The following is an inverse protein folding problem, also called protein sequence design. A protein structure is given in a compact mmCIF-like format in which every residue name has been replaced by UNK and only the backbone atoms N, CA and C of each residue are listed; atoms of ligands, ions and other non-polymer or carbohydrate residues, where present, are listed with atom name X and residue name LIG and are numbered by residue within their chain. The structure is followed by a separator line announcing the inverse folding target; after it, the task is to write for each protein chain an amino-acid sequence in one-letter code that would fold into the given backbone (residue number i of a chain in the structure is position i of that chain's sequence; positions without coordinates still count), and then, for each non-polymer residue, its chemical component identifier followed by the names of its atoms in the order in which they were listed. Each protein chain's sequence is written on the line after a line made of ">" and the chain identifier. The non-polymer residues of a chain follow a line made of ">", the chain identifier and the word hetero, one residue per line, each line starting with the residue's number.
data_IF_497399897300
#
_entry.id   IF_497399897300
#
_cell.length_a   1.000
_cell.length_b   1.000
_cell.length_c   1.000
_cell.angle_alpha   90.00
_cell.angle_beta   90.00
_cell.angle_gamma   90.00
#
_symmetry.space_group_name_H-M   'P 1'
#
loop_
_entity.id
_entity.type
_entity.pdbx_description
1 polymer ?
#
# COMPACT_ATOMS: atom_id res chain seq x y z
N UNK A 1 9.62 16.35 -22.76
CA UNK A 1 9.28 15.84 -23.18
C UNK A 1 9.56 15.32 -22.47
N UNK A 2 9.25 15.31 -22.40
CA UNK A 2 9.28 14.85 -22.56
C UNK A 2 9.14 14.48 -21.85
N UNK A 3 9.42 14.47 -21.50
CA UNK A 3 8.29 14.37 -21.74
C UNK A 3 8.45 13.82 -20.78
N UNK A 4 8.44 13.89 -20.25
CA UNK A 4 8.29 12.78 -20.02
C UNK A 4 8.19 12.66 -20.49
N UNK A 5 8.58 12.41 -20.90
CA UNK A 5 8.05 11.80 -20.87
C UNK A 5 7.70 10.64 -20.61
N UNK A 6 8.59 11.26 -20.36
CA UNK A 6 9.08 10.14 -19.52
C UNK A 6 8.34 9.08 -20.42
N UNK A 7 7.91 8.60 -19.34
CA UNK A 7 7.31 7.22 -20.29
C UNK A 7 6.35 7.86 -21.57
N UNK A 8 6.22 6.94 -22.30
CA UNK A 8 5.25 7.03 -23.48
C UNK A 8 4.33 7.35 -23.17
N UNK A 9 3.37 8.74 -23.45
CA UNK A 9 1.98 8.60 -22.83
C UNK A 9 2.47 9.72 -21.77
N UNK A 10 3.13 9.66 -20.93
CA UNK A 10 3.35 10.26 -19.51
C UNK A 10 3.08 9.25 -18.24
N UNK A 11 2.65 8.21 -18.97
CA UNK A 11 2.44 7.20 -17.70
C UNK A 11 3.59 7.40 -16.40
N UNK A 12 2.80 7.40 -15.76
CA UNK A 12 3.53 6.80 -14.18
C UNK A 12 3.34 5.64 -13.61
N UNK A 13 4.36 5.24 -13.14
CA UNK A 13 4.01 3.80 -12.61
C UNK A 13 3.57 3.97 -11.09
N UNK A 14 2.61 3.78 -11.08
CA UNK A 14 1.66 3.76 -9.47
C UNK A 14 2.06 2.38 -8.44
N UNK A 15 2.95 2.83 -7.22
CA UNK A 15 3.52 1.95 -6.64
C UNK A 15 3.02 2.29 -5.05
N UNK A 16 1.49 0.89 -4.68
CA UNK A 16 1.58 1.19 -3.52
C UNK A 16 2.26 0.51 -2.25
N UNK A 17 1.40 0.72 -1.14
CA UNK A 17 2.48 0.47 0.06
C UNK A 17 1.40 -0.30 1.08
N UNK A 18 1.68 -1.07 1.09
CA UNK A 18 0.75 -2.31 2.28
C UNK A 18 1.06 -1.76 3.66
N UNK A 19 0.12 -1.76 4.39
CA UNK A 19 0.25 -1.59 5.55
C UNK A 19 1.45 -2.25 6.28
N UNK A 20 2.09 -3.32 6.24
CA UNK A 20 3.04 -3.48 6.72
C UNK A 20 4.35 -3.60 6.29
N UNK A 21 4.51 -2.78 4.94
CA UNK A 21 5.37 -1.71 4.77
C UNK A 21 5.45 -0.07 5.69
N UNK A 22 4.24 0.17 5.63
CA UNK A 22 4.36 1.22 6.29
C UNK A 22 4.50 1.30 7.95
N UNK A 23 4.05 0.31 8.45
CA UNK A 23 4.45 -0.09 9.94
C UNK A 23 5.78 -0.19 10.23
N UNK A 24 6.88 -1.62 9.04
CA UNK A 24 8.02 -1.04 9.42
C UNK A 24 8.95 0.53 9.26
N UNK A 25 8.40 1.27 8.17
CA UNK A 25 8.88 2.69 8.07
C UNK A 25 9.02 3.37 9.43
N UNK A 26 7.64 3.10 10.20
CA UNK A 26 7.41 3.91 11.65
C UNK A 26 7.84 3.86 12.44
N UNK A 27 8.96 2.50 12.47
CA UNK A 27 9.45 2.12 13.73
C UNK A 27 10.31 3.29 14.43
N UNK A 28 11.39 3.40 15.18
CA UNK A 28 12.45 3.94 14.88
C UNK A 28 13.92 3.57 14.34
N UNK A 29 13.75 2.11 14.35
CA UNK A 29 15.06 1.98 13.41
C UNK A 29 14.20 0.59 12.46
N UNK A 30 13.60 1.05 11.53
CA UNK A 30 13.32 1.17 9.91
C UNK A 30 13.95 0.01 9.40
N UNK A 31 13.26 -0.98 9.11
CA UNK A 31 14.27 -2.02 8.40
C UNK A 31 14.80 -1.95 7.28
N UNK A 32 15.81 -2.41 6.95
CA UNK A 32 17.04 -1.58 6.28
C UNK A 32 17.10 -1.82 4.91
N UNK A 33 16.10 -3.21 4.48
CA UNK A 33 15.90 -3.82 3.32
C UNK A 33 14.71 -2.69 2.61
N UNK A 34 13.43 -2.16 3.56
CA UNK A 34 12.76 -1.91 3.10
C UNK A 34 13.21 -0.40 2.83
N UNK A 35 14.04 0.24 3.53
CA UNK A 35 14.44 1.91 3.32
C UNK A 35 15.32 1.61 2.56
N UNK A 36 16.20 1.08 1.80
CA UNK A 36 17.02 0.62 0.58
C UNK A 36 16.00 0.50 -0.71
N UNK A 37 15.20 -0.65 -0.59
CA UNK A 37 14.51 -0.50 -1.87
C UNK A 37 13.28 1.03 -1.99
N UNK A 38 13.14 1.16 -0.66
CA UNK A 38 12.35 2.51 -1.22
C UNK A 38 13.26 3.65 -1.36
N UNK A 39 14.00 3.60 -1.24
CA UNK A 39 15.19 5.21 -1.65
C UNK A 39 15.35 4.61 -3.27
N UNK A 40 15.22 3.44 -3.69
CA UNK A 40 15.05 3.23 -5.15
C UNK A 40 14.18 3.58 -5.70
N UNK A 41 12.99 4.06 -5.46
CA UNK A 41 11.77 4.26 -6.08
C UNK A 41 11.32 6.10 -6.54
N UNK A 42 11.04 6.57 -7.52
CA UNK A 42 11.01 7.96 -7.32
C UNK A 42 9.75 8.14 -6.35
N UNK A 43 9.74 8.86 -5.65
CA UNK A 43 9.07 9.28 -4.98
C UNK A 43 8.12 9.63 -5.33
N UNK A 44 7.82 10.34 -6.63
CA UNK A 44 6.21 10.11 -7.29
C UNK A 44 5.36 9.32 -7.35
N UNK A 45 6.22 8.16 -7.37
CA UNK A 45 5.33 7.06 -7.51
C UNK A 45 4.86 6.52 -6.65
N UNK A 46 5.22 6.46 -5.18
CA UNK A 46 4.90 6.19 -3.87
C UNK A 46 3.05 6.53 -3.44
N UNK A 47 2.52 5.83 -3.19
CA UNK A 47 1.07 5.47 -3.39
C UNK A 47 0.65 5.26 -2.01
N UNK A 48 -0.37 5.73 -0.74
CA UNK A 48 -0.94 4.80 -0.02
C UNK A 48 -2.42 4.38 -0.18
N UNK A 49 -2.68 3.39 -0.47
CA UNK A 49 -4.09 2.92 -0.41
C UNK A 49 -5.27 3.23 0.92
N UNK A 50 -6.17 3.85 0.75
CA UNK A 50 -6.91 4.46 1.54
C UNK A 50 -6.83 3.13 2.88
N UNK A 51 -7.47 2.57 2.13
CA UNK A 51 -7.64 1.32 3.25
C UNK A 51 -6.34 1.06 4.35
N UNK A 52 -5.45 1.01 4.29
CA UNK A 52 -3.90 1.03 4.74
C UNK A 52 -4.26 2.76 5.37
N UNK A 53 -4.43 3.65 5.28
CA UNK A 53 -4.49 4.58 6.07
C UNK A 53 -5.52 4.08 7.48
N UNK A 54 -6.41 3.84 7.15
CA UNK A 54 -7.96 3.60 7.92
C UNK A 54 -7.13 2.34 8.50
N UNK A 55 -6.13 1.05 8.25
CA UNK A 55 -5.95 0.38 8.99
C UNK A 55 -4.94 1.24 10.07
N UNK A 56 -4.08 1.83 9.44
CA UNK A 56 -2.60 2.71 10.66
C UNK A 56 -3.69 3.45 11.48
N UNK A 57 -4.77 4.05 11.11
CA UNK A 57 -4.96 4.95 12.16
C UNK A 57 -5.54 4.88 12.83
N UNK A 58 -6.83 3.50 12.63
CA UNK A 58 -7.26 2.39 13.47
C UNK A 58 -6.41 1.71 14.57
N UNK A 59 -4.84 1.18 14.25
CA UNK A 59 -4.09 0.48 14.67
C UNK A 59 -3.53 1.43 16.30
N UNK A 60 -2.99 2.75 15.43
CA UNK A 60 -3.04 3.68 16.25
C UNK A 60 -3.97 4.08 17.99
N UNK A 61 -4.91 4.13 16.80
CA UNK A 61 -6.62 4.42 17.59
C UNK A 61 -6.50 4.03 19.28
N UNK A 62 -6.45 2.46 19.29
CA UNK A 62 -6.65 1.47 19.94
C UNK A 62 -5.50 0.81 21.04
N UNK A 63 -4.62 1.32 20.23
CA UNK A 63 -3.29 1.56 21.37
C UNK A 63 -3.08 2.38 22.78
N UNK A 64 -2.29 1.69 23.94
CA UNK A 64 -2.41 2.45 24.76
C UNK A 64 -2.24 3.98 24.78
N UNK A 65 -2.56 5.06 25.09
CA UNK A 65 -2.09 6.30 25.45
C UNK A 65 -1.00 6.25 25.96
N UNK A 66 0.34 7.08 25.59
CA UNK A 66 1.77 6.78 25.83
C UNK A 66 3.06 7.49 24.93
N UNK A 67 4.28 7.14 25.38
CA UNK A 67 5.30 7.61 24.40
C UNK A 67 5.50 6.74 23.33
N UNK A 68 5.18 5.63 22.90
CA UNK A 68 5.21 4.88 22.42
C UNK A 68 4.06 4.94 21.29
N UNK A 69 2.67 5.17 21.45
CA UNK A 69 1.66 5.48 20.44
C UNK A 69 2.27 6.83 19.61
N UNK A 70 2.86 8.08 20.80
CA UNK A 70 3.07 9.27 20.27
C UNK A 70 4.27 8.76 19.15
N UNK A 71 5.30 8.30 19.23
CA UNK A 71 6.22 7.90 18.68
C UNK A 71 5.80 7.61 17.16
N UNK A 72 5.04 7.07 16.99
CA UNK A 72 4.39 5.77 15.75
C UNK A 72 3.59 6.92 14.98
N UNK A 73 2.49 7.80 15.99
CA UNK A 73 1.61 8.40 15.17
C UNK A 73 2.71 9.52 14.61
N UNK A 74 3.30 10.24 15.56
CA UNK A 74 4.49 11.11 14.51
C UNK A 74 4.52 10.85 13.56
N UNK A 75 5.74 9.62 13.68
CA UNK A 75 6.48 8.55 12.66
C UNK A 75 5.18 8.69 11.21
N UNK A 76 3.97 8.36 11.65
CA UNK A 76 2.77 8.03 10.48
C UNK A 76 2.65 9.78 9.84
N UNK A 77 2.56 10.25 10.79
CA UNK A 77 2.41 11.60 10.28
C UNK A 77 3.57 12.52 9.35
N UNK A 78 4.57 12.06 9.78
CA UNK A 78 6.06 12.64 9.11
C UNK A 78 6.17 11.62 7.82
N UNK A 79 5.45 10.69 7.33
CA UNK A 79 5.48 9.80 6.34
C UNK A 79 4.56 10.00 5.51
N UNK A 80 3.39 10.68 5.95
CA UNK A 80 2.05 11.09 5.36
C UNK A 80 2.57 12.26 4.86
N UNK A 81 3.17 13.17 5.41
CA UNK A 81 3.83 14.41 4.75
C UNK A 81 4.96 14.72 4.10
N UNK A 82 5.73 13.48 4.26
CA UNK A 82 7.10 13.45 3.33
C UNK A 82 7.10 12.77 2.85
N UNK A 83 6.52 11.24 2.34
CA UNK A 83 6.64 11.19 1.98
C UNK A 83 5.62 10.31 0.65
N UNK A 84 4.39 9.81 1.35
CA UNK A 84 2.90 10.03 0.58
C UNK A 84 2.76 11.54 0.59
N UNK A 85 2.55 12.32 0.53
CA UNK A 85 2.53 13.59 -0.02
C UNK A 85 1.01 13.79 -0.42
N UNK A 86 0.30 13.12 -0.20
CA UNK A 86 -1.21 13.40 0.02
C UNK A 86 -1.66 12.68 -1.64
N UNK A 87 -0.89 11.57 -1.92
CA UNK A 87 -0.95 10.41 -3.17
C UNK A 87 -1.62 9.69 -2.27
N UNK A 88 -3.05 9.58 -2.06
CA UNK A 88 -3.94 8.53 -1.69
C UNK A 88 -4.62 8.05 -2.28
N UNK A 89 -4.06 6.99 -2.74
CA UNK A 89 -5.24 5.76 -3.82
C UNK A 89 -6.42 5.48 -3.19
N UNK A 90 -7.69 5.87 -3.58
CA UNK A 90 -9.05 5.92 -2.99
C UNK A 90 -10.01 4.43 -3.16
N UNK A 91 -10.57 4.16 -2.31
CA UNK A 91 -10.90 2.89 -3.16
C UNK A 91 -12.73 3.43 -3.26
N UNK A 92 -12.45 3.47 -4.59
CA UNK A 92 -13.29 4.70 -5.23
C UNK A 92 -14.48 3.31 -5.96
N UNK A 93 -15.05 4.04 -6.98
CA UNK A 93 -16.39 2.50 -7.70
C UNK A 93 -15.89 1.85 -8.64
N UNK A 94 -14.37 2.04 -9.24
CA UNK A 94 -13.70 0.83 -9.96
C UNK A 94 -13.01 0.39 -8.99
N UNK A 95 -12.50 0.44 -8.25
CA UNK A 95 -11.94 -0.30 -7.18
C UNK A 95 -12.90 -1.23 -5.97
N UNK A 96 -13.78 -0.70 -5.91
CA UNK A 96 -14.99 -1.25 -5.03
C UNK A 96 -15.46 -2.47 -6.35
N UNK A 97 -15.73 -2.48 -7.45
CA UNK A 97 -15.81 -3.38 -8.37
C UNK A 97 -15.27 -4.51 -8.57
N UNK A 98 -13.91 -4.06 -8.52
CA UNK A 98 -12.67 -5.13 -9.04
C UNK A 98 -12.41 -5.59 -7.68
N UNK A 99 -12.59 -5.21 -6.46
CA UNK A 99 -12.88 -5.85 -4.70
C UNK A 99 -13.62 -6.90 -5.24
N UNK A 100 -14.93 -6.62 -5.51
CA UNK A 100 -16.45 -7.62 -5.32
C UNK A 100 -16.05 -8.79 -6.05
N UNK A 101 -15.33 -8.56 -7.52
CA UNK A 101 -15.43 -9.48 -8.29
C UNK A 101 -14.48 -10.68 -7.77
N UNK A 102 -13.02 -9.77 -6.94
CA UNK A 102 -12.27 -10.97 -6.86
C UNK A 102 -12.76 -11.47 -5.19
N UNK A 103 -13.74 -11.16 -4.68
CA UNK A 103 -14.33 -11.65 -3.31
C UNK A 103 -14.84 -12.41 -3.74
N UNK A 104 -16.14 -12.19 -4.92
CA UNK A 104 -16.77 -13.07 -5.16
C UNK A 104 -16.23 -14.30 -5.79
N UNK A 105 -14.99 -14.77 -6.88
CA UNK A 105 -14.57 -15.16 -7.27
C UNK A 105 -13.54 -16.43 -6.00
N UNK A 106 -13.07 -15.84 -5.07
CA UNK A 106 -12.63 -16.66 -3.74
C UNK A 106 -13.18 -17.79 -3.53
N UNK A 107 -14.92 -16.90 -2.87
CA UNK A 107 -15.97 -17.31 -2.17
C UNK A 107 -16.30 -18.50 -3.10
N UNK A 108 -16.66 -18.56 -4.61
CA UNK A 108 -16.88 -19.44 -5.41
C UNK A 108 -15.85 -20.55 -5.08
N UNK A 109 -14.33 -20.63 -5.29
CA UNK A 109 -13.48 -21.16 -5.65
C UNK A 109 -13.17 -21.72 -3.78
N UNK A 110 -14.03 -21.27 -2.54
CA UNK A 110 -13.89 -21.73 -1.64
C UNK A 110 -12.57 -21.15 -0.83
N UNK A 111 -11.92 -20.27 -1.70
CA UNK A 111 -10.60 -19.86 -0.98
C UNK A 111 -11.33 -18.46 0.28
N UNK A 112 -10.46 -18.35 1.62
CA UNK A 112 -10.90 -17.45 2.40
C UNK A 112 -10.81 -16.31 2.20
N UNK A 113 -11.77 -15.22 1.99
CA UNK A 113 -11.72 -13.84 1.70
C UNK A 113 -11.60 -12.34 3.06
N UNK A 114 -9.90 -12.09 2.72
CA UNK A 114 -9.79 -11.36 4.32
C UNK A 114 -10.29 -9.99 3.19
N UNK A 115 -10.83 -9.31 3.70
CA UNK A 115 -11.95 -8.28 3.51
C UNK A 115 -10.89 -6.84 2.91
N UNK A 116 -9.78 -6.85 3.54
CA UNK A 116 -8.55 -5.64 3.98
C UNK A 116 -7.77 -5.75 2.69
N UNK A 117 -7.41 -7.05 2.78
CA UNK A 117 -6.21 -7.69 1.20
C UNK A 117 -7.83 -7.08 0.27
N UNK A 118 -8.66 -7.72 0.50
CA UNK A 118 -9.72 -8.15 -0.84
C UNK A 118 -9.41 -6.45 -1.84
N UNK A 119 -9.96 -5.41 -0.72
CA UNK A 119 -10.19 -3.85 -0.71
C UNK A 119 -8.89 -3.39 -1.73
N UNK A 120 -7.89 -3.84 -1.06
CA UNK A 120 -6.06 -3.10 -1.36
C UNK A 120 -6.25 -3.54 -2.77
N UNK A 121 -6.35 -5.17 -2.93
CA UNK A 121 -6.26 -5.68 -4.33
C UNK A 121 -6.98 -4.63 -5.76
N UNK A 122 -8.41 -4.81 -5.03
CA UNK A 122 -9.16 -3.55 -6.08
C UNK A 122 -8.63 -2.78 -6.21
N UNK A 123 -8.27 -2.12 -5.40
CA UNK A 123 -7.36 -0.43 -5.67
C UNK A 123 -6.23 -0.68 -6.75
N UNK A 124 -5.33 -1.88 -6.40
CA UNK A 124 -4.26 -2.00 -7.38
C UNK A 124 -4.59 -2.29 -8.36
N UNK A 125 -5.89 -3.61 -8.68
CA UNK A 125 -6.16 -3.92 -10.19
C UNK A 125 -6.72 -2.67 -10.66
N UNK A 126 -7.48 -1.62 -10.54
CA UNK A 126 -7.82 -0.50 -10.90
C UNK A 126 -7.10 0.44 -11.04
N UNK A 127 -5.94 0.70 -10.45
CA UNK A 127 -5.15 1.67 -10.69
C UNK A 127 -3.49 0.99 -11.71
N UNK A 128 -3.83 -0.31 -11.81
CA UNK A 128 -2.99 -0.99 -12.15
C UNK A 128 -1.54 -1.04 -11.41
N UNK A 129 -1.41 -1.10 -10.44
CA UNK A 129 -0.64 -0.97 -9.36
C UNK A 129 0.28 -2.20 -9.64
N UNK A 130 1.69 -1.43 -8.76
CA UNK A 130 2.46 -2.49 -8.04
C UNK A 130 2.44 -2.23 -6.51
N UNK A 131 2.13 -3.61 -5.83
CA UNK A 131 2.29 -3.74 -4.81
C UNK A 131 3.18 -4.00 -3.88
N UNK A 132 4.08 -3.30 -3.03
CA UNK A 132 4.79 -3.51 -2.35
C UNK A 132 4.27 -4.23 -1.16
N UNK A 133 4.58 -5.47 -0.41
CA UNK A 133 3.92 -6.05 0.64
C UNK A 133 5.16 -7.55 0.75
N UNK A 134 4.45 -7.44 2.57
CA UNK A 134 5.45 -8.69 2.84
C UNK A 134 4.82 -9.79 2.79
N UNK A 135 3.18 -9.81 2.40
CA UNK A 135 2.23 -11.19 2.26
C UNK A 135 2.06 -11.27 1.04
N UNK A 136 3.09 -11.86 -0.19
CA UNK A 136 2.94 -11.46 -1.47
C UNK A 136 1.80 -12.46 -1.45
N UNK A 137 1.39 -13.72 -0.79
CA UNK A 137 0.96 -14.99 -1.02
C UNK A 137 -0.58 -14.37 -1.18
N UNK A 138 -0.99 -13.57 -0.27
CA UNK A 138 -2.61 -12.96 -0.30
C UNK A 138 -2.98 -12.41 -1.33
N UNK A 139 -2.16 -12.10 -2.55
CA UNK A 139 -2.59 -11.43 -4.01
C UNK A 139 -1.90 -12.39 -5.04
N UNK A 140 -1.07 -13.81 -4.76
CA UNK A 140 -1.03 -14.34 -5.95
C UNK A 140 -2.39 -14.57 -6.68
N UNK A 141 -3.23 -15.08 -6.35
CA UNK A 141 -4.42 -15.66 -7.01
C UNK A 141 -5.52 -13.90 -7.60
N UNK A 142 -5.04 -12.73 -7.25
CA UNK A 142 -5.58 -11.71 -7.85
C UNK A 142 -5.40 -10.79 -8.86
N UNK A 143 -4.44 -11.58 -9.52
CA UNK A 143 -3.66 -10.99 -10.72
C UNK A 143 -2.88 -9.05 -10.55
N UNK A 144 -2.59 -9.60 -9.26
CA UNK A 144 -2.10 -7.88 -8.70
C UNK A 144 -0.48 -8.32 -9.13
N UNK A 145 0.12 -7.37 -9.53
CA UNK A 145 1.69 -7.46 -9.84
C UNK A 145 2.56 -7.04 -8.28
N UNK A 146 3.31 -7.74 -8.13
CA UNK A 146 3.66 -7.42 -6.13
C UNK A 146 5.15 -7.89 -6.02
N UNK A 147 5.70 -7.30 -4.82
CA UNK A 147 7.39 -6.72 -4.64
C UNK A 147 7.09 -6.70 -3.19
N UNK A 148 7.91 -7.73 -3.08
CA UNK A 148 8.64 -7.85 -1.26
C UNK A 148 9.80 -7.28 -1.14
N UNK A 149 9.67 -5.63 -0.40
CA UNK A 149 10.75 -4.88 -0.49
C UNK A 149 11.45 -5.61 0.88
N UNK A 150 10.76 -6.75 1.84
CA UNK A 150 11.43 -6.87 2.81
C UNK A 150 13.21 -8.06 2.65
N UNK A 151 12.88 -8.33 1.25
CA UNK A 151 13.51 -9.54 0.56
C UNK A 151 14.43 -8.68 -0.56
N UNK A 152 14.41 -7.35 -0.09
CA UNK A 152 15.00 -6.49 -1.51
C UNK A 152 16.59 -6.18 -1.14
#
# INVERSE_FOLDING_TARGET
>A
MAQRRGKPGGFRRVILLDTNVMSALMQNEPDRHVVLWLDRQPVSEIWLPSVVVFELRYGLGIMHEGSRRERLEQGLNNLLSQLVSGRIATLDGRSAQRAAQLAAKRKAQGTPVDLRDTLIAGIALASEALLATRNQRHFMDAGVAVVNPFEH
#
